data_IF_605783038442
#
_entry.id   IF_605783038442
#
_cell.length_a   1.000
_cell.length_b   1.000
_cell.length_c   1.000
_cell.angle_alpha   90.00
_cell.angle_beta   90.00
_cell.angle_gamma   90.00
#
_symmetry.space_group_name_H-M   'P 1'
#
loop_
_entity.id
_entity.type
_entity.pdbx_description
1 polymer ?
#
# COMPACT_ATOMS: atom_id res chain seq x y z
N UNK A 1 -11.86 -45.94 11.19
CA UNK A 1 -10.21 -44.74 11.11
C UNK A 1 -11.41 -43.20 11.01
N UNK A 2 -11.61 -42.53 12.35
CA UNK A 2 -12.54 -41.48 12.41
C UNK A 2 -11.58 -40.20 11.55
N UNK A 3 -11.91 -39.64 10.37
CA UNK A 3 -11.63 -38.52 9.75
C UNK A 3 -11.62 -37.41 10.30
N UNK A 4 -11.04 -36.96 11.20
CA UNK A 4 -10.75 -35.65 11.75
C UNK A 4 -11.95 -34.32 10.93
N UNK A 5 -12.53 -34.00 11.78
CA UNK A 5 -13.36 -32.66 11.18
C UNK A 5 -11.91 -31.40 10.90
N UNK A 6 -11.69 -31.14 9.08
CA UNK A 6 -11.11 -30.17 9.19
C UNK A 6 -11.84 -28.84 10.31
N UNK A 7 -11.23 -27.98 10.84
CA UNK A 7 -11.17 -27.19 11.60
C UNK A 7 -11.84 -25.84 10.49
N UNK A 8 -13.30 -25.50 10.87
CA UNK A 8 -13.72 -24.75 9.59
C UNK A 8 -12.61 -23.39 10.30
N UNK A 9 -11.47 -23.00 9.25
CA UNK A 9 -11.16 -22.03 9.78
C UNK A 9 -11.33 -20.73 8.96
N UNK A 10 -12.88 -19.89 9.72
CA UNK A 10 -13.24 -19.39 9.41
C UNK A 10 -12.78 -17.82 9.19
N UNK A 11 -12.06 -17.45 7.86
CA UNK A 11 -11.49 -16.18 8.38
C UNK A 11 -12.54 -15.07 8.50
N UNK A 12 -11.30 -14.05 9.35
CA UNK A 12 -12.01 -13.04 9.41
C UNK A 12 -11.96 -12.09 8.18
N UNK A 13 -12.87 -10.87 8.03
CA UNK A 13 -13.38 -9.78 7.24
C UNK A 13 -11.91 -9.40 6.87
N UNK A 14 -10.92 -8.84 8.37
CA UNK A 14 -9.87 -8.82 7.36
C UNK A 14 -8.95 -9.40 7.25
N UNK A 15 -8.59 -10.73 7.54
CA UNK A 15 -7.58 -11.77 6.87
C UNK A 15 -8.37 -12.39 5.76
N UNK A 16 -9.58 -11.88 5.49
CA UNK A 16 -9.90 -12.42 3.73
C UNK A 16 -9.62 -10.99 2.64
N UNK A 17 -9.52 -9.88 3.55
CA UNK A 17 -8.87 -8.85 2.63
C UNK A 17 -7.27 -8.44 2.41
N UNK A 18 -6.54 -8.97 3.71
CA UNK A 18 -4.99 -9.17 3.70
C UNK A 18 -5.05 -10.03 2.65
N UNK A 19 -5.55 -11.74 2.92
CA UNK A 19 -4.85 -12.70 1.90
C UNK A 19 -5.65 -12.51 0.02
N UNK A 20 -6.68 -11.53 0.20
CA UNK A 20 -6.99 -11.50 -1.17
C UNK A 20 -6.37 -10.21 -1.97
N UNK A 21 -5.61 -9.51 -1.10
CA UNK A 21 -4.13 -8.42 -1.46
C UNK A 21 -3.21 -8.85 -2.02
N UNK A 22 -2.29 -10.01 -1.12
CA UNK A 22 -1.81 -10.95 -1.51
C UNK A 22 -1.82 -11.81 -2.89
N UNK A 23 -2.76 -12.92 -2.30
CA UNK A 23 -3.20 -13.22 -3.74
C UNK A 23 -3.37 -12.59 -5.34
N UNK A 24 -3.68 -11.04 -5.29
CA UNK A 24 -4.01 -10.87 -6.22
C UNK A 24 -2.19 -10.32 -6.76
N UNK A 25 -1.18 -9.98 -5.65
CA UNK A 25 -0.18 -9.61 -5.99
C UNK A 25 0.58 -10.69 -6.62
N UNK A 26 0.87 -12.19 -5.62
CA UNK A 26 1.60 -13.44 -5.90
C UNK A 26 1.51 -13.77 -7.62
N UNK A 27 0.07 -13.23 -8.25
CA UNK A 27 -0.19 -13.93 -9.84
C UNK A 27 -0.61 -13.03 -10.49
N UNK A 28 -0.43 -11.81 -10.41
CA UNK A 28 -0.52 -10.85 -11.71
C UNK A 28 -1.69 -10.89 -12.33
N UNK A 29 -3.31 -11.51 -11.56
CA UNK A 29 -4.31 -11.72 -12.36
C UNK A 29 -5.33 -10.53 -11.31
N UNK A 30 -5.59 -9.15 -12.50
CA UNK A 30 -6.63 -8.69 -12.27
C UNK A 30 -8.34 -9.37 -13.06
N UNK A 31 -9.14 -9.62 -11.82
CA UNK A 31 -10.22 -10.33 -12.16
C UNK A 31 -10.04 -11.39 -11.77
N UNK A 32 -10.10 -11.97 -10.68
CA UNK A 32 -10.06 -13.26 -10.10
C UNK A 32 -11.82 -13.54 -9.62
N UNK A 33 -12.56 -14.49 -10.24
CA UNK A 33 -14.00 -14.65 -9.73
C UNK A 33 -13.94 -14.64 -7.91
N UNK A 34 -14.82 -14.56 -7.45
CA UNK A 34 -14.75 -15.06 -5.97
C UNK A 34 -14.60 -16.54 -5.61
N UNK A 35 -14.80 -17.13 -6.87
CA UNK A 35 -14.68 -18.90 -6.50
C UNK A 35 -13.32 -19.33 -7.03
N UNK A 36 -12.15 -18.46 -7.69
CA UNK A 36 -10.67 -18.85 -7.76
C UNK A 36 -10.08 -18.16 -6.77
N UNK A 37 -10.75 -16.65 -5.89
CA UNK A 37 -9.99 -16.32 -4.89
C UNK A 37 -10.29 -17.55 -3.65
N UNK A 38 -11.46 -17.86 -3.48
CA UNK A 38 -12.01 -18.70 -1.99
C UNK A 38 -11.38 -20.19 -1.94
N UNK A 39 -11.31 -20.71 -3.57
CA UNK A 39 -10.24 -21.82 -4.24
C UNK A 39 -8.41 -21.58 -3.76
N UNK A 40 -8.59 -20.72 -3.90
CA UNK A 40 -6.86 -19.79 -3.64
C UNK A 40 -7.04 -20.14 -2.14
N UNK A 41 -7.79 -19.28 -1.20
CA UNK A 41 -7.39 -19.28 -0.03
C UNK A 41 -7.49 -20.45 1.01
N UNK A 42 -8.45 -21.51 0.07
CA UNK A 42 -8.40 -22.87 0.78
C UNK A 42 -9.77 -22.39 1.76
N UNK A 43 -11.21 -21.84 1.77
CA UNK A 43 -12.21 -21.13 1.76
C UNK A 43 -13.48 -21.54 1.26
N UNK A 44 -14.52 -21.83 1.65
CA UNK A 44 -15.74 -22.02 1.16
C UNK A 44 -16.38 -20.73 0.20
N UNK A 45 -16.98 -20.55 -0.80
CA UNK A 45 -17.51 -19.54 -1.11
C UNK A 45 -18.89 -19.11 -0.26
N UNK A 46 -19.20 -19.45 0.83
CA UNK A 46 -20.39 -19.28 2.16
C UNK A 46 -19.35 -18.54 2.86
N UNK A 47 -18.04 -18.81 2.93
CA UNK A 47 -17.37 -17.62 3.75
C UNK A 47 -17.37 -16.53 3.43
N UNK A 48 -17.00 -15.93 2.09
CA UNK A 48 -16.98 -14.90 1.70
C UNK A 48 -18.68 -14.10 1.44
N UNK A 49 -19.72 -14.92 1.26
CA UNK A 49 -20.92 -14.25 1.42
C UNK A 49 -21.45 -13.88 3.13
N UNK A 50 -20.73 -14.61 3.77
CA UNK A 50 -20.94 -14.13 5.35
C UNK A 50 -20.24 -12.52 5.79
N UNK A 51 -19.18 -11.89 4.89
CA UNK A 51 -18.46 -11.05 4.91
C UNK A 51 -18.76 -9.92 3.94
N UNK A 52 -19.41 -10.14 3.10
CA UNK A 52 -19.40 -8.91 1.77
C UNK A 52 -20.51 -9.90 0.96
N UNK A 53 -21.89 -8.42 0.90
CA UNK A 53 -22.82 -9.09 0.06
C UNK A 53 -22.66 -9.43 -1.44
N UNK A 54 -21.65 -8.45 -1.89
CA UNK A 54 -21.53 -8.40 -3.56
C UNK A 54 -20.09 -8.80 -3.98
N UNK A 55 -19.62 -8.54 -5.06
CA UNK A 55 -18.45 -8.79 -5.39
C UNK A 55 -17.93 -7.25 -5.50
N UNK A 56 -18.67 -6.33 -5.96
CA UNK A 56 -19.07 -4.40 -5.46
C UNK A 56 -18.29 -4.33 -4.46
N UNK A 57 -19.40 -4.66 -3.34
CA UNK A 57 -18.77 -4.29 -2.10
C UNK A 57 -17.59 -4.81 -1.33
N UNK A 58 -17.46 -6.28 -1.95
CA UNK A 58 -15.56 -6.40 -1.58
C UNK A 58 -14.91 -6.12 -1.84
N UNK A 59 -14.88 -5.62 -3.39
CA UNK A 59 -13.63 -4.42 -3.91
C UNK A 59 -13.48 -2.92 -3.04
N UNK A 60 -14.80 -2.45 -2.89
CA UNK A 60 -14.47 -1.27 -2.03
C UNK A 60 -14.12 -2.04 -0.94
N UNK A 61 -14.69 -3.05 0.00
CA UNK A 61 -13.73 -3.49 1.32
C UNK A 61 -12.76 -3.37 0.64
N UNK A 62 -12.03 -4.30 -0.03
CA UNK A 62 -10.73 -4.52 -0.78
C UNK A 62 -9.80 -2.90 -0.38
N UNK A 63 -10.30 -1.99 -1.59
CA UNK A 63 -9.53 -0.92 -1.48
C UNK A 63 -9.31 0.29 -0.19
N UNK A 64 -10.82 0.33 0.01
CA UNK A 64 -10.70 0.61 1.61
C UNK A 64 -9.73 0.39 2.58
N UNK A 65 -9.36 -1.02 2.76
CA UNK A 65 -8.37 -1.56 3.95
C UNK A 65 -7.22 -1.33 2.90
N UNK A 66 -6.72 -1.30 1.35
CA UNK A 66 -5.75 -1.09 1.09
C UNK A 66 -5.17 0.35 1.31
N UNK A 67 -6.34 1.15 1.20
CA UNK A 67 -6.05 2.91 1.39
C UNK A 67 -5.51 3.32 3.12
N UNK A 68 -6.27 2.66 3.88
CA UNK A 68 -6.06 2.63 5.39
C UNK A 68 -5.01 2.24 5.69
N UNK A 69 -4.41 1.16 5.75
CA UNK A 69 -3.23 0.27 6.01
C UNK A 69 -2.06 0.15 5.39
N UNK A 70 -2.00 0.60 3.97
CA UNK A 70 -0.83 1.04 3.37
C UNK A 70 -0.55 2.59 2.94
N UNK A 71 -1.70 3.06 2.90
CA UNK A 71 -1.53 4.24 2.39
C UNK A 71 -1.30 5.28 3.78
N UNK A 72 -2.82 5.66 4.47
CA UNK A 72 -3.09 6.39 5.50
C UNK A 72 -2.14 6.13 6.50
N UNK A 73 -1.42 4.88 6.57
CA UNK A 73 -0.75 4.25 7.94
C UNK A 73 -0.07 4.95 8.36
N UNK A 74 0.97 5.76 8.05
CA UNK A 74 1.92 5.86 8.31
C UNK A 74 2.48 8.02 8.00
N UNK A 75 1.13 8.48 7.37
CA UNK A 75 1.24 9.99 7.54
C UNK A 75 0.96 10.18 9.18
N UNK A 76 -0.17 8.98 9.40
CA UNK A 76 -1.52 9.87 10.53
C UNK A 76 -0.48 8.92 11.66
N UNK A 77 0.74 7.80 11.58
CA UNK A 77 1.75 7.73 12.63
C UNK A 77 2.81 9.12 13.18
N UNK A 78 3.43 9.33 11.31
CA UNK A 78 4.26 10.15 11.46
C UNK A 78 3.50 11.53 12.16
N UNK A 79 2.63 12.01 12.24
CA UNK A 79 1.73 13.44 12.44
C UNK A 79 1.90 12.91 14.17
N UNK A 80 1.17 11.82 14.63
CA UNK A 80 1.63 11.54 16.47
C UNK A 80 2.42 12.13 16.66
N UNK A 81 3.43 11.47 16.46
CA UNK A 81 4.84 11.40 16.67
C UNK A 81 5.44 12.80 17.30
N UNK A 82 4.82 13.62 15.52
CA UNK A 82 5.91 14.95 15.84
C UNK A 82 7.23 15.25 15.22
N UNK A 83 7.87 16.20 15.45
CA UNK A 83 9.15 16.67 15.00
C UNK A 83 9.05 17.65 13.99
N UNK A 84 10.44 17.99 13.80
CA UNK A 84 10.58 18.64 12.84
C UNK A 84 10.08 18.50 11.23
N UNK A 85 10.20 19.00 10.40
CA UNK A 85 9.27 18.58 8.51
C UNK A 85 10.20 17.35 8.35
N UNK A 86 11.72 17.87 8.74
CA UNK A 86 12.60 17.01 8.03
C UNK A 86 12.98 15.62 8.87
N UNK A 87 12.68 16.07 10.35
CA UNK A 87 12.76 14.40 10.95
C UNK A 87 11.07 13.59 10.70
N UNK A 88 10.33 14.37 10.34
CA UNK A 88 9.05 13.42 9.94
C UNK A 88 8.92 13.11 8.46
N UNK A 89 9.54 13.66 7.05
CA UNK A 89 10.37 13.23 6.02
C UNK A 89 10.72 11.93 6.01
N UNK A 90 12.13 12.06 6.97
CA UNK A 90 12.50 10.83 7.63
C UNK A 90 12.11 9.27 8.28
N UNK A 91 11.36 9.62 8.97
CA UNK A 91 10.15 8.97 9.74
C UNK A 91 9.01 8.02 8.46
N UNK A 92 8.23 9.16 8.21
CA UNK A 92 7.80 9.06 6.94
C UNK A 92 8.50 7.29 5.76
N UNK A 93 9.24 8.04 5.61
CA UNK A 93 10.16 7.29 4.23
C UNK A 93 10.94 5.89 4.93
N UNK A 94 11.07 5.75 6.27
CA UNK A 94 11.80 4.91 6.66
C UNK A 94 10.25 3.89 7.26
N UNK A 95 9.63 4.13 7.61
CA UNK A 95 8.13 2.79 7.78
C UNK A 95 7.20 2.74 6.93
N UNK A 96 7.31 3.42 5.54
CA UNK A 96 7.13 3.06 4.10
C UNK A 96 7.92 1.58 3.90
N UNK A 97 8.94 1.97 3.87
CA UNK A 97 10.41 0.72 3.82
C UNK A 97 10.58 0.15 4.80
N UNK A 98 10.30 -0.13 6.15
CA UNK A 98 10.59 -1.01 6.90
C UNK A 98 9.06 -2.14 6.99
N UNK A 99 8.11 -1.49 6.62
CA UNK A 99 6.70 -1.95 6.67
C UNK A 99 6.36 -2.87 5.42
N UNK A 100 6.96 -2.33 4.19
CA UNK A 100 7.16 -2.46 2.83
C UNK A 100 5.73 -2.14 2.42
N UNK A 101 4.66 -0.74 2.49
CA UNK A 101 3.62 -0.22 2.50
C UNK A 101 3.80 -0.08 1.35
N UNK A 102 4.41 0.03 0.14
CA UNK A 102 4.15 -0.33 -0.81
C UNK A 102 3.59 -1.77 -1.85
N UNK A 103 3.83 -2.71 -1.44
CA UNK A 103 3.99 -4.16 -1.84
C UNK A 103 2.64 -4.14 -2.85
N UNK A 104 1.37 -3.34 -2.70
CA UNK A 104 0.49 -3.90 -3.44
C UNK A 104 0.39 -3.01 -4.75
N UNK A 105 1.08 -1.65 -4.15
CA UNK A 105 0.66 -0.26 -5.00
C UNK A 105 0.86 -0.79 -6.82
N UNK A 106 1.97 -1.49 -6.79
CA UNK A 106 2.26 -1.71 -8.53
C UNK A 106 0.58 -2.78 -9.09
N UNK A 107 0.40 -3.57 -7.98
CA UNK A 107 -0.64 -4.49 -8.19
C UNK A 107 -2.11 -4.20 -8.54
N UNK A 108 -2.23 -3.29 -7.34
CA UNK A 108 -3.83 -1.91 -7.70
C UNK A 108 -3.76 -1.07 -8.78
N UNK A 109 -2.12 -0.39 -8.72
CA UNK A 109 -2.30 0.19 -10.51
C UNK A 109 -2.48 -0.44 -11.72
N UNK A 110 -1.78 -1.36 -11.85
CA UNK A 110 -2.01 -2.55 -12.58
C UNK A 110 -3.77 -2.77 -13.01
N UNK A 111 -4.55 -2.91 -11.89
CA UNK A 111 -5.96 -3.53 -12.31
C UNK A 111 -6.52 -1.85 -12.46
N UNK A 112 -6.20 -0.75 -11.93
CA UNK A 112 -6.56 0.26 -12.25
C UNK A 112 -6.82 0.75 -13.28
N UNK A 113 -6.08 0.55 -14.40
CA UNK A 113 -5.63 0.58 -15.48
C UNK A 113 -6.89 -0.29 -16.58
N UNK A 114 -7.43 -1.18 -16.35
CA UNK A 114 -8.94 -1.39 -16.58
C UNK A 114 -9.70 -1.66 -15.17
N UNK A 115 -10.49 -0.92 -14.46
CA UNK A 115 -11.41 -0.73 -13.83
C UNK A 115 -11.40 0.50 -12.75
N UNK A 116 -12.54 0.94 -12.97
CA UNK A 116 -12.63 2.57 -12.89
C UNK A 116 -12.60 3.17 -11.35
N UNK A 117 -13.00 1.82 -10.64
CA UNK A 117 -13.18 1.92 -9.70
C UNK A 117 -11.60 1.79 -8.39
N UNK A 118 -11.07 1.04 -9.06
CA UNK A 118 -9.48 0.98 -8.71
C UNK A 118 -8.63 2.07 -9.20
N UNK A 119 -9.24 2.72 -9.83
CA UNK A 119 -8.59 4.08 -10.66
C UNK A 119 -9.23 4.99 -9.79
N UNK A 120 -10.14 5.28 -9.37
CA UNK A 120 -10.37 6.42 -8.07
C UNK A 120 -9.56 6.37 -6.96
N UNK A 121 -9.62 5.28 -6.22
CA UNK A 121 -8.79 4.58 -5.18
C UNK A 121 -7.53 4.72 -5.15
N UNK A 122 -6.87 4.72 -6.46
CA UNK A 122 -5.09 5.16 -6.99
C UNK A 122 -4.94 6.08 -6.78
N UNK A 123 -6.21 7.37 -7.36
CA UNK A 123 -5.82 8.63 -7.18
C UNK A 123 -6.37 9.49 -6.29
N UNK A 124 -7.15 8.77 -5.56
CA UNK A 124 -7.28 9.16 -3.74
C UNK A 124 -6.11 9.27 -2.95
N UNK A 125 -5.18 7.65 -3.14
CA UNK A 125 -3.96 7.57 -2.38
C UNK A 125 -2.99 8.54 -3.11
N UNK A 126 -2.98 8.92 -4.58
CA UNK A 126 -1.90 9.36 -4.74
C UNK A 126 -1.68 10.94 -4.17
N UNK A 127 -3.32 11.51 -4.37
CA UNK A 127 -3.33 12.63 -4.18
C UNK A 127 -3.05 12.84 -2.14
N UNK A 128 -3.81 12.10 -1.48
CA UNK A 128 -2.91 11.64 0.12
C UNK A 128 -2.01 12.10 0.14
N UNK A 129 -0.76 11.02 -0.58
CA UNK A 129 0.77 10.94 0.00
C UNK A 129 1.68 12.20 -0.67
N UNK A 130 0.68 12.64 -1.65
CA UNK A 130 1.39 14.15 -2.27
C UNK A 130 1.31 15.26 -1.35
N UNK A 131 -0.02 15.40 -1.12
CA UNK A 131 -0.63 16.69 0.21
C UNK A 131 0.41 16.40 1.06
N UNK A 132 0.28 15.25 1.74
CA UNK A 132 1.50 15.43 3.01
C UNK A 132 3.23 15.39 2.75
N UNK A 133 3.68 15.15 1.73
CA UNK A 133 4.73 14.79 1.73
C UNK A 133 5.01 16.87 1.19
N UNK A 134 4.23 17.02 -0.09
CA UNK A 134 4.97 18.10 -0.60
C UNK A 134 4.33 19.38 0.79
N UNK A 135 3.30 19.36 1.67
CA UNK A 135 3.48 19.83 3.05
C UNK A 135 4.85 19.80 3.95
N UNK A 136 5.62 18.67 3.82
CA UNK A 136 6.64 18.89 4.52
C UNK A 136 7.89 19.29 3.90
N UNK A 137 8.15 19.16 2.52
CA UNK A 137 8.49 20.14 2.05
C UNK A 137 8.51 21.73 1.78
N UNK A 138 7.08 22.37 2.08
CA UNK A 138 6.67 23.60 2.26
C UNK A 138 6.90 24.32 3.91
N UNK A 139 6.84 23.15 4.52
CA UNK A 139 7.70 23.94 6.05
C UNK A 139 8.76 23.41 6.05
N UNK A 140 9.69 22.83 5.46
CA UNK A 140 11.20 23.15 5.27
C UNK A 140 11.73 24.45 4.36
N UNK A 141 10.40 25.07 4.05
CA UNK A 141 10.99 26.29 3.15
C UNK A 141 10.84 26.15 1.68
N UNK A 142 10.61 25.04 1.12
CA UNK A 142 11.05 24.96 -0.42
C UNK A 142 10.05 25.88 -1.11
N UNK A 143 10.33 26.36 -2.18
CA UNK A 143 9.33 27.36 -3.06
C UNK A 143 8.32 25.81 -3.82
N UNK A 144 7.54 26.51 -4.75
CA UNK A 144 6.42 25.53 -4.79
C UNK A 144 7.08 24.31 -6.46
N UNK A 145 7.92 24.84 -7.03
CA UNK A 145 8.61 23.51 -8.30
C UNK A 145 9.19 22.99 -7.40
N UNK A 146 10.23 23.48 -6.62
CA UNK A 146 11.03 22.48 -5.76
C UNK A 146 10.47 21.66 -4.60
N UNK A 147 9.36 21.97 -4.36
CA UNK A 147 8.54 21.25 -3.49
C UNK A 147 7.62 19.74 -4.44
N UNK A 148 7.18 20.06 -5.23
CA UNK A 148 6.78 19.44 -6.43
C UNK A 148 7.04 18.43 -6.75
N UNK A 149 8.67 18.69 -7.51
CA UNK A 149 9.79 17.91 -7.91
C UNK A 149 10.06 16.97 -6.85
N UNK A 150 10.44 17.24 -5.59
CA UNK A 150 11.27 16.53 -4.45
C UNK A 150 9.97 15.37 -4.09
N UNK A 151 8.81 15.65 -3.91
CA UNK A 151 7.51 14.85 -3.38
C UNK A 151 7.52 14.10 -4.48
N UNK A 152 7.18 14.04 -5.74
CA UNK A 152 6.88 13.52 -6.80
C UNK A 152 8.26 12.23 -6.90
N UNK A 153 9.34 12.95 -6.78
CA UNK A 153 10.41 12.39 -6.67
C UNK A 153 10.61 10.79 -5.45
N UNK A 154 10.16 11.58 -4.43
CA UNK A 154 9.69 10.66 -3.23
C UNK A 154 9.35 9.43 -3.81
N UNK A 155 7.85 10.30 -3.63
CA UNK A 155 6.77 9.17 -4.19
C UNK A 155 7.00 8.28 -4.66
N UNK A 156 7.39 8.67 -5.91
CA UNK A 156 7.61 8.07 -7.12
C UNK A 156 8.63 6.83 -6.89
N UNK A 157 10.01 7.13 -6.10
CA UNK A 157 10.92 6.46 -5.62
C UNK A 157 10.45 5.12 -4.69
N UNK A 158 9.51 5.55 -3.89
CA UNK A 158 9.13 4.82 -2.68
C UNK A 158 7.83 3.48 -3.12
N UNK A 159 6.93 4.07 -4.21
CA UNK A 159 6.50 3.25 -5.06
C UNK A 159 6.89 2.00 -5.84
N UNK A 160 8.16 2.40 -6.49
CA UNK A 160 8.71 1.60 -7.12
C UNK A 160 9.66 0.80 -7.16
N UNK A 161 10.89 1.68 -6.44
CA UNK A 161 11.70 1.05 -5.99
C UNK A 161 12.25 -0.24 -5.57
N UNK A 162 11.26 -1.32 -5.32
CA UNK A 162 11.42 -2.63 -4.95
C UNK A 162 11.05 -3.92 -6.01
N UNK A 163 10.32 -2.91 -6.92
CA UNK A 163 9.94 -3.52 -8.50
C UNK A 163 11.03 -3.29 -9.10
N UNK A 164 11.58 -2.21 -9.89
CA UNK A 164 11.95 -1.68 -10.46
C UNK A 164 13.80 -1.84 -10.54
N UNK A 165 14.27 -2.23 -9.56
CA UNK A 165 16.03 -2.59 -9.39
C UNK A 165 15.74 -3.78 -8.72
N UNK A 166 17.01 -3.91 -9.04
CA UNK A 166 17.58 -5.21 -8.64
C UNK A 166 17.09 -5.43 -6.93
N UNK A 167 16.87 -6.98 -6.43
CA UNK A 167 16.86 -7.02 -4.91
C UNK A 167 17.74 -6.97 -4.47
N UNK A 168 17.89 -6.12 -3.18
CA UNK A 168 18.99 -5.13 -2.58
C UNK A 168 18.42 -6.64 -1.23
N UNK A 169 19.30 -6.62 -0.38
CA UNK A 169 18.88 -6.77 1.17
C UNK A 169 18.23 -5.71 1.78
N UNK A 170 17.70 -5.68 2.55
CA UNK A 170 16.85 -5.09 3.46
C UNK A 170 17.72 -3.57 4.08
N UNK A 171 19.04 -4.16 4.13
CA UNK A 171 20.12 -3.12 4.77
C UNK A 171 20.58 -2.28 3.64
N UNK A 172 21.00 -2.56 2.41
CA UNK A 172 21.23 -1.77 1.32
C UNK A 172 20.19 -1.07 0.56
N UNK A 173 18.97 -1.51 1.10
CA UNK A 173 17.71 -0.65 0.63
C UNK A 173 17.59 0.36 1.84
N UNK A 174 17.55 0.11 2.57
CA UNK A 174 17.70 1.18 3.75
C UNK A 174 18.74 1.98 3.62
N UNK A 175 19.95 1.66 3.57
CA UNK A 175 21.00 3.08 3.27
C UNK A 175 20.30 3.66 2.07
N UNK A 176 19.54 3.42 0.99
CA UNK A 176 19.35 3.90 -0.34
C UNK A 176 18.18 4.82 0.56
N UNK A 177 17.24 4.53 1.05
CA UNK A 177 16.14 5.57 1.71
C UNK A 177 16.88 6.57 2.71
N UNK A 178 17.65 6.64 3.30
CA UNK A 178 18.22 7.25 3.71
C UNK A 178 19.36 8.36 3.16
N UNK A 179 20.19 7.72 1.97
CA UNK A 179 20.93 8.71 1.24
C UNK A 179 19.83 9.38 0.20
N UNK A 180 18.03 8.50 -0.07
CA UNK A 180 17.59 9.27 -1.04
C UNK A 180 17.01 10.67 0.28
N UNK A 181 16.45 10.43 1.21
CA UNK A 181 16.04 11.85 2.34
C UNK A 181 17.38 12.79 2.34
N UNK A 182 18.53 12.81 2.52
CA UNK A 182 19.76 13.40 2.71
C UNK A 182 19.49 13.98 1.17
N UNK A 183 19.19 13.95 0.24
CA UNK A 183 19.36 14.47 -1.58
C UNK A 183 18.30 15.09 -1.59
N UNK A 184 17.11 14.79 -1.03
CA UNK A 184 15.86 15.23 -1.44
C UNK A 184 15.68 16.62 0.02
N UNK A 185 16.42 16.53 0.53
CA UNK A 185 16.07 18.01 1.66
C UNK A 185 17.56 18.41 1.49
N UNK A 186 17.97 18.76 0.84
CA UNK A 186 19.20 19.15 0.73
C UNK A 186 18.87 20.82 -0.41
N UNK A 187 19.53 21.91 0.11
CA UNK A 187 19.30 23.09 -0.10
C UNK A 187 20.13 23.50 -1.39
#
# INVERSE_FOLDING_TARGET
>A
MARRPKSDSRLSRKEWLENALAALSEKGQAGRSIQDLSATLGVSRGSFYWHFKDRDDFIHALLEHWYEEYTAVAPVAVERDGGTAEERLARLMRLVHDHDLTRYDLTIRSIASRDPQFARWVRKADRFRLEFIESLFMEMGFIENDTRIRARSCLAYMATEHELFDRLDHKHRSDLVDGLHEFLVRK
#
